data_IF_506735671308
#
_entry.id   IF_506735671308
#
_cell.length_a   1.000
_cell.length_b   1.000
_cell.length_c   1.000
_cell.angle_alpha   90.00
_cell.angle_beta   90.00
_cell.angle_gamma   90.00
#
_symmetry.space_group_name_H-M   'P 1'
#
loop_
_entity.id
_entity.type
_entity.pdbx_description
1 polymer ?
#
# COMPACT_ATOMS: atom_id res chain seq x y z
N UNK A 1 -21.47 26.13 -5.74
CA UNK A 1 -20.90 25.19 -5.94
C UNK A 1 -20.80 24.69 -4.80
N UNK A 2 -21.02 23.55 -4.08
CA UNK A 2 -20.77 23.03 -2.79
C UNK A 2 -19.15 22.30 -2.94
N UNK A 3 -17.96 22.95 -2.07
CA UNK A 3 -16.78 22.04 -2.49
C UNK A 3 -16.69 20.47 -1.78
N UNK A 4 -16.09 19.84 -2.47
CA UNK A 4 -16.26 18.18 -2.42
C UNK A 4 -14.68 17.76 -2.18
N UNK A 5 -14.36 16.54 -1.37
CA UNK A 5 -13.45 16.32 -1.44
C UNK A 5 -13.70 14.66 -1.32
N UNK A 6 -12.76 13.78 -2.12
CA UNK A 6 -12.40 12.07 -1.99
C UNK A 6 -11.87 11.86 -0.87
N UNK A 7 -12.05 11.15 -0.09
CA UNK A 7 -11.83 10.32 0.70
C UNK A 7 -11.50 8.68 -0.14
N UNK A 8 -10.12 8.39 0.05
CA UNK A 8 -9.80 7.01 -0.70
C UNK A 8 -8.78 6.22 0.42
N UNK A 9 -9.95 4.79 0.83
CA UNK A 9 -9.43 4.02 1.76
C UNK A 9 -9.27 2.18 0.87
N UNK A 10 -7.64 2.45 1.31
CA UNK A 10 -7.36 1.03 0.87
C UNK A 10 -7.06 0.19 1.55
N UNK A 11 -7.71 -0.65 1.96
CA UNK A 11 -7.90 -2.12 2.72
C UNK A 11 -6.97 -3.28 2.59
N UNK A 12 -6.91 -4.47 2.97
CA UNK A 12 -6.06 -5.40 2.65
C UNK A 12 -6.87 -5.84 1.20
N UNK A 13 -7.50 -6.17 1.17
CA UNK A 13 -8.70 -6.80 -0.38
C UNK A 13 -9.53 -6.09 -0.99
N UNK A 14 -9.92 -4.37 -0.90
CA UNK A 14 -10.58 -3.90 -1.80
C UNK A 14 -10.00 -2.11 -1.87
N UNK A 15 -10.27 -1.61 -2.58
CA UNK A 15 -10.12 0.05 -2.24
C UNK A 15 -11.41 0.55 -2.29
N UNK A 16 -11.75 1.58 -1.48
CA UNK A 16 -12.59 2.23 -1.05
C UNK A 16 -12.35 3.77 -1.29
N UNK A 17 -13.92 4.38 -2.14
CA UNK A 17 -13.80 5.85 -2.05
C UNK A 17 -15.11 6.49 -1.99
N UNK A 18 -14.94 7.77 -0.89
CA UNK A 18 -16.09 7.99 -0.20
C UNK A 18 -15.87 9.78 -0.85
N UNK A 19 -17.09 10.19 -1.40
CA UNK A 19 -17.09 11.75 -1.50
C UNK A 19 -17.70 12.70 -0.65
N UNK A 20 -17.11 13.56 -0.09
CA UNK A 20 -17.45 14.35 1.41
C UNK A 20 -18.10 15.48 0.88
N UNK A 21 -18.75 16.47 1.31
CA UNK A 21 -19.12 17.69 1.96
C UNK A 21 -18.07 18.80 2.69
N UNK A 22 -18.35 19.96 2.52
CA UNK A 22 -17.68 20.92 3.32
C UNK A 22 -18.24 20.52 5.09
N UNK A 23 -19.56 19.71 5.36
CA UNK A 23 -19.66 19.37 6.58
C UNK A 23 -19.19 17.85 7.05
N UNK A 24 -18.27 17.11 6.20
CA UNK A 24 -18.20 15.59 6.22
C UNK A 24 -19.39 14.77 5.96
N UNK A 25 -20.26 15.35 5.74
CA UNK A 25 -21.63 14.22 4.88
C UNK A 25 -21.29 13.51 3.70
N UNK A 26 -21.09 12.15 3.86
CA UNK A 26 -20.87 10.80 2.76
C UNK A 26 -22.25 11.38 2.15
N UNK A 27 -22.09 12.08 0.14
CA UNK A 27 -22.87 12.06 -0.33
C UNK A 27 -22.44 10.88 -1.63
N UNK A 28 -21.66 9.99 -1.78
CA UNK A 28 -21.77 9.14 -2.60
C UNK A 28 -20.30 8.07 -2.09
N UNK A 29 -20.47 6.42 -2.36
CA UNK A 29 -19.48 5.92 -2.10
C UNK A 29 -19.08 5.09 -3.10
N UNK A 30 -17.98 4.52 -3.18
CA UNK A 30 -17.96 3.16 -4.19
C UNK A 30 -16.92 2.09 -3.75
N UNK A 31 -16.34 0.82 -4.00
CA UNK A 31 -15.79 0.12 -3.62
C UNK A 31 -15.39 -0.82 -5.05
N UNK A 32 -14.16 -1.14 -4.98
CA UNK A 32 -13.13 -1.76 -5.92
C UNK A 32 -12.55 -3.56 -5.14
N UNK A 33 -12.64 -4.28 -5.49
CA UNK A 33 -11.98 -5.35 -4.86
C UNK A 33 -10.32 -5.39 -6.08
N UNK A 34 -9.63 -6.00 -5.18
CA UNK A 34 -8.13 -6.88 -5.81
C UNK A 34 -7.71 -8.13 -5.44
N UNK A 35 -6.77 -8.78 -6.13
CA UNK A 35 -6.09 -10.03 -5.58
C UNK A 35 -5.25 -9.69 -4.71
N UNK A 36 -5.44 -10.92 -3.64
CA UNK A 36 -3.68 -11.52 -2.70
C UNK A 36 -3.43 -12.52 -2.78
N UNK A 37 -2.15 -12.78 -3.25
CA UNK A 37 -1.28 -14.19 -3.47
C UNK A 37 -0.80 -14.39 -2.12
N UNK A 38 -0.94 -15.84 -1.90
CA UNK A 38 -0.02 -16.42 -1.03
C UNK A 38 1.16 -17.25 -1.34
N UNK A 39 2.26 -17.01 -2.01
CA UNK A 39 2.88 -17.97 -2.41
C UNK A 39 3.44 -18.88 -1.22
N UNK A 40 3.55 -18.74 0.28
CA UNK A 40 3.86 -19.63 1.09
C UNK A 40 3.33 -19.06 1.87
N UNK A 41 3.17 -19.79 3.14
CA UNK A 41 1.81 -19.74 4.43
C UNK A 41 1.91 -18.48 5.19
N UNK A 42 3.04 -17.77 4.65
CA UNK A 42 3.86 -16.61 6.15
C UNK A 42 3.69 -15.45 4.67
N UNK A 43 3.66 -15.76 3.66
CA UNK A 43 3.45 -14.42 2.55
C UNK A 43 1.99 -14.12 2.35
N UNK A 44 1.42 -12.53 1.99
CA UNK A 44 0.76 -12.18 1.60
C UNK A 44 1.53 -10.98 0.57
N UNK A 45 0.89 -10.87 -0.65
CA UNK A 45 1.60 -10.21 -1.44
C UNK A 45 0.37 -9.52 -2.77
N UNK A 46 0.89 -8.01 -3.19
CA UNK A 46 -0.49 -7.54 -4.14
C UNK A 46 0.26 -7.07 -5.23
N UNK A 47 -0.19 -6.45 -5.81
CA UNK A 47 0.16 -5.60 -7.14
C UNK A 47 -0.15 -4.42 -7.04
N UNK A 48 0.86 -3.70 -6.87
CA UNK A 48 0.32 -2.09 -6.95
C UNK A 48 -0.27 -1.43 -8.45
N UNK A 49 -0.26 -2.24 -9.53
CA UNK A 49 -1.27 -2.05 -10.58
C UNK A 49 -2.40 -2.04 -10.73
N UNK A 50 -2.27 -3.59 -10.08
CA UNK A 50 -4.03 -3.82 -9.41
C UNK A 50 -4.72 -2.91 -8.39
N UNK A 51 -4.05 -2.66 -7.11
CA UNK A 51 -4.62 -2.11 -6.55
C UNK A 51 -4.74 -0.16 -7.24
N UNK A 52 -3.51 0.33 -8.10
CA UNK A 52 -4.30 1.74 -8.59
C UNK A 52 -5.33 1.13 -9.31
N UNK A 53 -5.20 0.84 -10.28
CA UNK A 53 -6.42 0.13 -11.04
C UNK A 53 -7.73 -0.20 -9.81
N UNK A 54 -8.13 -0.78 -9.11
CA UNK A 54 -9.12 -0.77 -8.23
C UNK A 54 -9.40 0.47 -7.36
N UNK A 55 -8.31 1.28 -7.14
CA UNK A 55 -8.30 3.00 -6.49
C UNK A 55 -9.02 3.61 -7.50
N UNK A 56 -8.66 3.71 -8.75
CA UNK A 56 -9.79 4.39 -9.58
C UNK A 56 -10.46 3.86 -9.69
N UNK A 57 -11.44 2.78 -10.18
CA UNK A 57 -12.27 2.18 -10.35
C UNK A 57 -13.48 2.67 -9.69
N UNK A 58 -13.15 2.64 -7.81
CA UNK A 58 -13.94 3.10 -6.84
C UNK A 58 -14.13 4.47 -6.81
N UNK A 59 -12.90 5.12 -7.38
CA UNK A 59 -13.33 6.74 -7.90
C UNK A 59 -14.03 7.05 -8.77
N UNK A 60 -14.04 6.59 -9.43
CA UNK A 60 -15.10 6.65 -10.98
C UNK A 60 -16.59 6.24 -10.12
N UNK A 61 -16.48 5.27 -9.77
CA UNK A 61 -17.90 4.46 -9.53
C UNK A 61 -17.98 5.48 -8.70
N UNK A 62 -17.91 6.11 -7.24
CA UNK A 62 -18.33 7.02 -6.56
C UNK A 62 -18.66 8.36 -6.60
N UNK A 63 -17.80 8.74 -8.22
CA UNK A 63 -18.09 10.23 -8.88
C UNK A 63 -19.18 9.66 -9.63
N UNK A 64 -19.89 8.84 -10.38
CA UNK A 64 -21.06 8.53 -11.06
C UNK A 64 -22.39 7.98 -10.01
N UNK A 65 -22.20 7.61 -9.37
CA UNK A 65 -23.18 7.05 -8.10
C UNK A 65 -23.69 8.63 -7.17
N UNK A 66 -22.81 9.15 -7.02
CA UNK A 66 -23.17 10.98 -6.74
C UNK A 66 -23.51 11.70 -7.70
N UNK A 67 -23.52 11.49 -8.99
CA UNK A 67 -23.53 12.45 -10.39
C UNK A 67 -23.01 13.93 -9.79
N UNK A 68 -21.42 13.42 -9.24
CA UNK A 68 -20.63 14.86 -9.50
C UNK A 68 -19.71 15.32 -10.45
N UNK A 69 -19.94 16.48 -10.68
CA UNK A 69 -18.94 17.53 -11.57
C UNK A 69 -17.35 17.19 -10.82
N UNK A 70 -16.55 17.13 -12.31
CA UNK A 70 -15.36 17.14 -11.43
C UNK A 70 -14.95 18.12 -10.80
N UNK A 71 -15.45 19.75 -11.25
CA UNK A 71 -15.35 20.75 -10.93
C UNK A 71 -15.20 21.18 -9.76
N UNK A 72 -16.27 20.27 -8.94
CA UNK A 72 -16.76 19.92 -7.36
C UNK A 72 -16.00 19.91 -6.58
N UNK A 73 -15.01 18.47 -7.31
CA UNK A 73 -14.22 17.91 -6.08
C UNK A 73 -12.85 19.33 -6.06
N UNK A 74 -12.35 19.35 -5.07
CA UNK A 74 -11.54 20.42 -4.84
C UNK A 74 -10.20 19.67 -4.40
N UNK A 75 -10.17 18.30 -3.46
CA UNK A 75 -9.22 17.83 -3.51
C UNK A 75 -9.49 16.08 -3.06
N UNK A 76 -8.45 14.81 -3.05
CA UNK A 76 -8.27 13.66 -3.15
C UNK A 76 -7.13 13.52 -1.96
N UNK A 77 -7.41 12.32 -0.94
CA UNK A 77 -6.60 12.24 -0.24
C UNK A 77 -6.84 10.84 0.18
N UNK A 78 -5.71 9.86 0.39
CA UNK A 78 -5.35 8.55 0.67
C UNK A 78 -5.31 8.07 1.80
N UNK A 79 -5.62 6.79 2.43
CA UNK A 79 -5.54 6.50 3.62
C UNK A 79 -5.21 4.44 2.94
N UNK A 80 -3.74 3.99 3.82
CA UNK A 80 -4.07 2.82 3.31
C UNK A 80 -3.04 1.83 4.26
N UNK A 81 -3.74 0.57 4.08
CA UNK A 81 -2.55 0.20 5.46
C UNK A 81 -0.97 0.09 4.63
N UNK A 82 0.08 0.20 6.08
CA UNK A 82 1.32 0.02 5.55
C UNK A 82 1.85 -0.94 4.99
N UNK A 83 1.85 -1.07 3.81
CA UNK A 83 2.34 -1.87 2.81
C UNK A 83 3.40 -1.24 1.71
N UNK A 84 4.37 -2.17 1.42
CA UNK A 84 5.65 -2.40 1.39
C UNK A 84 5.56 -2.55 -0.40
N UNK A 85 5.72 -0.93 -0.97
CA UNK A 85 5.93 -1.47 -2.68
C UNK A 85 7.34 -1.44 -3.11
N UNK A 86 7.53 -1.83 -4.10
CA UNK A 86 9.10 -2.03 -4.58
C UNK A 86 9.04 -1.78 -5.96
N UNK A 87 9.16 -0.51 -6.59
CA UNK A 87 9.26 0.32 -8.00
C UNK A 87 11.14 -0.03 -8.57
N UNK A 88 11.18 -0.26 -9.80
CA UNK A 88 12.70 0.98 -10.59
C UNK A 88 12.66 2.31 -10.39
N UNK A 89 13.40 2.32 -10.98
CA UNK A 89 14.03 3.70 -10.94
C UNK A 89 12.63 4.62 -12.21
N UNK A 90 12.24 3.86 -12.95
CA UNK A 90 11.34 4.37 -13.81
C UNK A 90 9.93 4.12 -13.09
N UNK A 91 9.73 3.90 -12.02
CA UNK A 91 8.58 3.35 -11.11
C UNK A 91 7.45 2.25 -12.31
N UNK A 92 7.99 1.51 -12.67
CA UNK A 92 7.61 0.41 -12.52
C UNK A 92 7.53 -0.76 -12.20
N UNK A 93 6.79 -1.58 -11.44
CA UNK A 93 6.89 -2.92 -10.45
C UNK A 93 8.03 -3.58 -11.47
N UNK A 94 8.79 -4.10 -9.60
CA UNK A 94 9.94 -5.06 -9.07
C UNK A 94 9.38 -5.89 -7.73
N UNK A 95 9.71 -7.23 -8.34
CA UNK A 95 8.77 -8.00 -7.73
C UNK A 95 9.48 -8.44 -6.18
N UNK A 96 8.91 -8.58 -5.40
CA UNK A 96 9.36 -8.64 -3.84
C UNK A 96 9.10 -9.93 -3.62
N UNK A 97 8.00 -11.03 -4.26
CA UNK A 97 7.92 -12.05 -4.59
C UNK A 97 9.01 -13.41 -4.50
N UNK A 98 8.64 -14.38 -3.87
CA UNK A 98 9.34 -15.65 -3.92
C UNK A 98 9.46 -16.52 -5.43
N UNK A 99 8.35 -16.06 -6.19
CA UNK A 99 7.91 -16.58 -7.25
C UNK A 99 8.90 -15.71 -8.43
N UNK A 100 9.39 -14.90 -8.14
CA UNK A 100 9.80 -13.41 -9.36
C UNK A 100 8.73 -13.28 -10.10
N UNK A 101 8.22 -13.08 -10.32
CA UNK A 101 7.28 -12.54 -10.87
C UNK A 101 6.70 -10.68 -10.36
N UNK A 102 7.37 -9.98 -11.70
CA UNK A 102 7.16 -8.31 -11.16
C UNK A 102 5.75 -7.94 -10.49
N UNK A 103 4.86 -8.74 -11.24
CA UNK A 103 3.49 -7.98 -10.88
C UNK A 103 2.68 -8.25 -9.07
N UNK A 104 4.03 -8.88 -8.55
CA UNK A 104 3.99 -8.99 -7.20
C UNK A 104 5.39 -8.58 -6.27
N UNK A 105 4.35 -7.03 -6.52
CA UNK A 105 5.50 -6.05 -5.82
C UNK A 105 5.29 -4.95 -5.02
N UNK A 106 4.18 -5.87 -3.84
CA UNK A 106 3.61 -5.01 -2.53
C UNK A 106 3.74 -6.28 -1.67
N UNK A 107 4.50 -5.86 -0.73
CA UNK A 107 4.52 -6.94 0.53
C UNK A 107 3.30 -6.77 1.48
N UNK A 108 2.02 -7.05 1.97
CA UNK A 108 1.04 -6.87 2.62
C UNK A 108 1.60 -6.70 4.48
N UNK A 109 0.99 -5.58 4.84
CA UNK A 109 1.20 -4.86 5.78
C UNK A 109 1.10 -6.52 7.05
N UNK A 110 0.37 -7.04 7.00
CA UNK A 110 0.11 -8.58 7.59
C UNK A 110 0.82 -9.25 6.71
N UNK A 111 1.93 -9.53 6.26
CA UNK A 111 2.77 -10.78 5.42
C UNK A 111 4.20 -10.76 7.24
N UNK A 112 4.52 -12.01 7.67
CA UNK A 112 5.10 -12.25 8.67
C UNK A 112 5.91 -12.97 8.14
N UNK A 113 6.91 -12.70 6.48
CA UNK A 113 8.06 -13.69 6.27
C UNK A 113 9.22 -12.96 7.02
N UNK A 114 9.47 -11.64 7.57
CA UNK A 114 10.57 -11.27 8.12
C UNK A 114 10.24 -11.00 9.88
N UNK A 115 9.87 -12.12 10.20
CA UNK A 115 9.80 -12.08 11.65
C UNK A 115 11.33 -12.69 12.39
N UNK A 116 12.03 -13.11 11.53
CA UNK A 116 13.54 -13.51 11.83
C UNK A 116 14.54 -12.31 12.10
N UNK A 117 13.71 -11.16 10.99
CA UNK A 117 14.49 -9.95 11.14
C UNK A 117 14.17 -9.11 11.72
N UNK A 118 12.75 -9.08 11.98
CA UNK A 118 12.10 -7.97 12.91
C UNK A 118 12.83 -8.33 14.36
N UNK A 119 13.02 -9.75 14.83
CA UNK A 119 13.27 -10.62 15.74
C UNK A 119 15.11 -9.95 16.44
N UNK A 120 15.83 -9.99 15.36
CA UNK A 120 17.39 -9.32 14.85
C UNK A 120 17.47 -8.42 15.75
N UNK A 121 16.46 -6.97 14.54
CA UNK A 121 16.43 -5.71 14.92
C UNK A 121 16.47 -5.40 16.49
N UNK A 122 15.24 -5.91 16.81
CA UNK A 122 14.30 -6.11 18.19
C UNK A 122 16.12 -6.52 19.41
N UNK A 123 16.92 -7.23 19.08
CA UNK A 123 18.23 -7.91 19.93
C UNK A 123 18.97 -6.52 20.02
N UNK A 124 19.24 -5.67 18.96
CA UNK A 124 20.11 -4.56 19.02
C UNK A 124 19.70 -3.01 19.91
N UNK A 125 18.46 -3.63 20.26
CA UNK A 125 18.50 -2.20 21.86
C UNK A 125 18.27 -1.17 20.95
N UNK A 126 18.70 -0.84 19.81
CA UNK A 126 19.03 0.28 19.37
C UNK A 126 17.43 1.54 19.55
N UNK A 127 18.15 2.70 19.91
CA UNK A 127 17.71 4.16 20.67
C UNK A 127 16.56 3.89 19.60
N UNK A 128 15.87 4.13 18.31
CA UNK A 128 15.36 4.45 17.30
C UNK A 128 13.97 3.44 17.91
N UNK A 129 14.41 2.32 18.65
CA UNK A 129 13.14 1.33 19.03
C UNK A 129 12.13 2.15 20.13
N UNK A 130 12.76 2.94 20.93
CA UNK A 130 12.27 3.69 21.49
C UNK A 130 10.66 4.25 21.21
N UNK A 131 10.70 4.54 19.43
CA UNK A 131 9.71 5.10 19.05
C UNK A 131 8.28 4.62 18.33
N UNK A 132 9.04 3.43 18.46
CA UNK A 132 7.86 2.29 18.00
C UNK A 132 7.92 0.82 19.34
N UNK A 133 7.60 1.63 20.22
CA UNK A 133 7.13 0.51 21.78
C UNK A 133 8.41 -0.78 22.22
N UNK A 134 9.87 0.28 21.28
CA UNK A 134 10.85 -1.05 22.12
C UNK A 134 10.81 -2.66 21.70
N UNK A 135 10.18 -2.70 20.52
CA UNK A 135 9.95 -4.04 19.76
C UNK A 135 9.63 -3.50 18.16
N UNK A 136 10.16 -4.56 17.32
CA UNK A 136 10.33 -4.19 15.99
C UNK A 136 9.22 -5.01 15.55
N UNK A 137 8.23 -4.51 14.86
CA UNK A 137 7.49 -5.98 14.62
C UNK A 137 7.95 -6.66 13.31
N UNK A 138 7.17 -7.55 12.67
CA UNK A 138 7.23 -8.58 11.06
C UNK A 138 6.68 -7.34 10.26
N UNK A 139 5.02 -6.63 10.86
CA UNK A 139 4.31 -6.15 9.83
C UNK A 139 5.07 -4.73 9.61
N UNK A 140 5.93 -4.03 10.17
CA UNK A 140 6.77 -3.06 9.79
C UNK A 140 7.43 -3.12 8.37
N UNK A 141 7.77 -2.21 7.60
CA UNK A 141 8.75 -2.29 6.90
C UNK A 141 9.87 -2.46 6.80
N UNK A 142 10.66 -1.91 8.00
CA UNK A 142 12.17 -2.34 7.65
C UNK A 142 12.69 -3.85 8.15
N UNK A 143 12.26 -4.38 8.82
CA UNK A 143 12.19 -5.87 8.60
C UNK A 143 11.85 -6.87 7.24
N UNK A 144 10.90 -6.08 6.44
CA UNK A 144 10.85 -6.91 5.68
C UNK A 144 11.80 -6.37 4.13
N UNK A 145 12.36 -4.89 4.20
CA UNK A 145 13.26 -4.48 3.47
C UNK A 145 14.60 -5.24 3.93
N UNK A 146 14.86 -5.59 4.66
CA UNK A 146 16.14 -6.50 5.78
C UNK A 146 16.07 -8.20 5.07
N UNK A 147 14.97 -8.53 4.90
CA UNK A 147 14.93 -9.60 4.64
C UNK A 147 14.41 -9.57 2.80
N UNK A 148 13.93 -8.88 2.04
CA UNK A 148 14.41 -8.43 0.74
C UNK A 148 15.74 -8.36 0.30
N UNK A 149 16.92 -7.88 0.63
CA UNK A 149 18.13 -7.73 0.70
C UNK A 149 18.61 -8.69 1.00
N UNK A 150 18.14 -9.46 2.09
CA UNK A 150 19.21 -11.00 2.34
C UNK A 150 18.59 -11.77 1.14
N UNK A 151 17.51 -12.17 0.85
CA UNK A 151 16.87 -13.67 0.20
C UNK A 151 16.54 -13.37 -1.09
N UNK A 152 16.61 -12.11 -1.60
CA UNK A 152 15.91 -11.78 -3.01
C UNK A 152 17.43 -10.39 -3.94
N UNK A 153 18.23 -11.05 -3.70
CA UNK A 153 19.57 -9.70 -4.22
C UNK A 153 19.60 -9.72 -5.57
N UNK A 154 18.67 -10.35 -5.96
CA UNK A 154 18.63 -10.39 -7.87
C UNK A 154 17.57 -8.95 -8.32
N UNK A 155 16.41 -9.19 -7.55
CA UNK A 155 15.07 -7.98 -6.94
C UNK A 155 16.04 -6.76 -6.75
N UNK A 156 16.26 -6.60 -5.47
CA UNK A 156 17.00 -5.51 -4.75
C UNK A 156 18.12 -5.01 -5.64
N UNK A 157 18.65 -5.35 -6.53
CA UNK A 157 19.70 -4.25 -7.21
C UNK A 157 18.92 -3.65 -8.11
N UNK A 158 17.53 -3.97 -8.41
CA UNK A 158 16.84 -3.55 -9.29
C UNK A 158 15.79 -2.56 -9.06
N UNK A 159 15.55 -2.69 -7.40
CA UNK A 159 14.77 -1.45 -6.15
C UNK A 159 15.40 0.19 -7.07
N UNK A 160 14.66 0.61 -7.56
CA UNK A 160 14.95 2.49 -7.08
C UNK A 160 14.31 3.06 -6.23
N UNK A 161 12.89 2.47 -6.12
CA UNK A 161 12.16 3.32 -5.25
C UNK A 161 11.35 2.32 -4.27
N UNK A 162 11.27 2.48 -2.97
CA UNK A 162 10.20 1.87 -2.15
C UNK A 162 9.54 2.83 -1.09
N UNK A 163 8.40 2.51 -1.10
CA UNK A 163 7.59 3.27 -0.74
C UNK A 163 6.23 2.56 0.49
N UNK A 164 5.86 3.53 1.13
CA UNK A 164 4.75 3.31 1.44
C UNK A 164 3.70 2.96 0.87
N UNK A 165 2.52 2.20 1.07
CA UNK A 165 1.28 2.12 0.09
C UNK A 165 0.78 3.41 0.07
N UNK A 166 0.95 4.16 1.07
CA UNK A 166 0.17 5.71 0.97
C UNK A 166 0.96 6.51 0.05
N UNK A 167 2.40 6.38 0.24
CA UNK A 167 2.91 7.25 -0.61
C UNK A 167 3.34 7.06 -1.92
N UNK A 168 2.90 5.35 -2.30
CA UNK A 168 3.02 5.47 -3.57
C UNK A 168 1.83 5.83 -4.59
N UNK A 169 0.67 5.93 -3.53
CA UNK A 169 -0.81 6.19 -4.23
C UNK A 169 -1.03 7.48 -4.01
N UNK A 170 -0.42 8.51 -3.24
CA UNK A 170 0.19 9.70 -3.03
C UNK A 170 0.70 10.43 -4.17
N UNK A 171 1.94 9.32 -4.89
CA UNK A 171 2.96 9.37 -6.06
C UNK A 171 2.42 9.41 -7.66
N UNK A 172 1.36 8.27 -7.59
CA UNK A 172 0.36 8.15 -8.61
C UNK A 172 -0.09 9.50 -9.44
#
# INVERSE_FOLDING_TARGET
MPDLVIAVDVGSSSARAGIFDERGLLLARAEAPFATAHPQPDHAEHSSDEIWAAVCDAVRGAVAAGHIAAEEVKGIAFDATCSLVTLDRAGRPVTASVTGEDRWNVIMWADHRATAEADEITATRHRVLDHVGNVMSPEMEIPKLLWLKRHRPDAWNRYGLVLDLTDFLSWK
#
